data_IF_331519088121
#
_entry.id   IF_331519088121
#
_cell.length_a   1.000
_cell.length_b   1.000
_cell.length_c   1.000
_cell.angle_alpha   90.00
_cell.angle_beta   90.00
_cell.angle_gamma   90.00
#
_symmetry.space_group_name_H-M   'P 1'
#
loop_
_entity.id
_entity.type
_entity.pdbx_description
1 polymer ?
#
# COMPACT_ATOMS: atom_id res chain seq x y z
N UNK A 1 -1.63 -8.05 -12.37
CA UNK A 1 -2.58 -7.77 -11.55
C UNK A 1 -3.76 -8.97 -11.92
N UNK A 2 -3.56 -10.02 -10.57
CA UNK A 2 -3.95 -11.28 -10.26
C UNK A 2 -5.90 -10.82 -10.71
N UNK A 3 -7.11 -11.58 -11.70
CA UNK A 3 -7.87 -10.83 -11.66
C UNK A 3 -8.81 -12.27 -11.71
N UNK A 4 -9.38 -11.94 -10.38
CA UNK A 4 -10.44 -13.79 -10.03
C UNK A 4 -11.62 -13.56 -11.27
N UNK A 5 -11.65 -14.98 -11.90
CA UNK A 5 -12.87 -14.69 -12.79
C UNK A 5 -14.19 -14.53 -11.86
N UNK A 6 -15.51 -14.26 -12.22
CA UNK A 6 -16.84 -14.64 -11.32
C UNK A 6 -17.82 -15.08 -12.21
N UNK A 7 -17.87 -16.44 -12.14
CA UNK A 7 -18.03 -17.44 -10.83
C UNK A 7 -16.78 -18.32 -11.33
N UNK A 8 -15.96 -18.69 -10.31
CA UNK A 8 -14.65 -19.20 -10.67
C UNK A 8 -15.27 -20.65 -10.46
N UNK A 9 -15.03 -21.06 -11.56
CA UNK A 9 -14.74 -22.63 -11.97
C UNK A 9 -13.22 -23.35 -11.31
N UNK A 10 -13.91 -24.29 -10.18
CA UNK A 10 -12.33 -25.36 -9.65
C UNK A 10 -11.35 -25.68 -11.00
N UNK A 11 -11.90 -25.54 -12.02
CA UNK A 11 -10.50 -25.94 -13.30
C UNK A 11 -8.94 -24.79 -12.89
N UNK A 12 -10.30 -23.44 -12.72
CA UNK A 12 -8.94 -22.23 -12.97
C UNK A 12 -8.16 -22.01 -11.60
N UNK A 13 -8.54 -23.07 -10.43
CA UNK A 13 -7.84 -22.95 -8.83
C UNK A 13 -6.07 -22.81 -9.76
N UNK A 14 -5.91 -24.12 -10.55
CA UNK A 14 -4.06 -24.25 -10.76
C UNK A 14 -4.13 -22.98 -11.18
N UNK A 15 -4.43 -21.96 -11.99
CA UNK A 15 -3.96 -21.14 -12.73
C UNK A 15 -4.08 -20.24 -11.84
N UNK A 16 -4.98 -19.79 -10.94
CA UNK A 16 -5.16 -18.96 -10.04
C UNK A 16 -3.92 -19.04 -9.12
N UNK A 17 -4.18 -20.11 -8.63
CA UNK A 17 -2.53 -20.64 -7.53
C UNK A 17 -1.38 -20.17 -8.17
N UNK A 18 -0.97 -20.69 -9.21
CA UNK A 18 0.13 -20.41 -9.67
C UNK A 18 0.56 -18.47 -9.83
N UNK A 19 0.14 -18.06 -10.04
CA UNK A 19 -0.19 -16.53 -10.25
C UNK A 19 0.24 -15.73 -9.28
N UNK A 20 -0.32 -16.19 -7.77
CA UNK A 20 -0.63 -16.43 -6.73
C UNK A 20 0.94 -16.53 -5.68
N UNK A 21 1.44 -17.34 -6.91
CA UNK A 21 2.86 -18.03 -6.44
C UNK A 21 3.84 -18.89 -5.12
N UNK A 22 2.40 -19.62 -5.05
CA UNK A 22 1.92 -20.52 -3.57
C UNK A 22 2.09 -21.57 -4.39
N UNK A 23 2.21 -22.78 -4.08
CA UNK A 23 2.66 -24.23 -3.90
C UNK A 23 0.85 -24.90 -3.47
N UNK A 24 0.62 -26.29 -3.92
CA UNK A 24 -0.39 -26.71 -3.61
C UNK A 24 -0.69 -27.31 -2.41
N UNK A 25 0.43 -27.48 -1.54
CA UNK A 25 0.68 -27.75 -0.25
C UNK A 25 0.52 -26.53 0.68
N UNK A 26 0.69 -25.24 0.61
CA UNK A 26 0.78 -24.07 1.02
C UNK A 26 -1.44 -23.90 1.16
N UNK A 27 -1.46 -24.06 -0.73
CA UNK A 27 -3.07 -23.94 -1.05
C UNK A 27 -3.83 -24.86 0.28
N UNK A 28 -3.46 -25.95 0.38
CA UNK A 28 -3.96 -26.96 0.95
C UNK A 28 -3.82 -26.71 2.40
N UNK A 29 -2.59 -26.33 3.52
CA UNK A 29 -2.88 -26.49 4.78
C UNK A 29 -3.54 -24.67 5.00
N UNK A 30 -3.73 -23.54 3.98
CA UNK A 30 -4.53 -22.73 4.46
C UNK A 30 -6.47 -23.03 4.40
N UNK A 31 -6.77 -24.30 3.48
CA UNK A 31 -7.88 -24.54 3.13
C UNK A 31 -8.00 -25.31 4.53
N UNK A 32 -7.22 -26.18 4.78
CA UNK A 32 -8.26 -27.46 5.69
C UNK A 32 -8.40 -28.56 4.90
N UNK A 33 -7.38 -28.85 4.24
CA UNK A 33 -7.35 -30.22 3.40
C UNK A 33 -5.54 -30.75 3.52
N UNK A 34 -5.97 -32.05 2.53
CA UNK A 34 -4.56 -32.54 1.83
C UNK A 34 -3.93 -32.05 1.14
N UNK A 35 -2.44 -32.10 0.68
CA UNK A 35 -2.10 -31.44 -0.48
C UNK A 35 -2.66 -32.09 -1.79
N UNK A 36 -2.44 -33.84 -1.70
CA UNK A 36 -3.10 -34.80 -2.19
C UNK A 36 -4.33 -34.48 -3.02
N UNK A 37 -5.36 -33.75 -2.19
CA UNK A 37 -6.75 -33.92 -2.38
C UNK A 37 -6.74 -32.29 -3.80
N UNK A 38 -5.76 -30.85 -3.43
CA UNK A 38 -5.76 -30.21 -4.31
C UNK A 38 -4.94 -30.56 -5.53
N UNK A 39 -3.85 -31.68 -5.67
CA UNK A 39 -3.42 -32.13 -6.65
C UNK A 39 -4.32 -33.12 -7.54
N UNK A 40 -5.47 -33.39 -6.86
CA UNK A 40 -6.63 -34.33 -7.69
C UNK A 40 -7.39 -33.46 -8.10
N UNK A 41 -8.02 -32.30 -7.34
CA UNK A 41 -8.49 -30.99 -7.88
C UNK A 41 -8.46 -30.73 -9.05
N UNK A 42 -7.10 -30.01 -8.82
CA UNK A 42 -6.70 -29.43 -10.34
C UNK A 42 -6.29 -29.89 -11.04
N UNK A 43 -6.61 -31.52 -11.06
CA UNK A 43 -6.42 -32.57 -12.24
C UNK A 43 -7.47 -32.72 -12.80
N UNK A 44 -8.86 -32.13 -12.31
CA UNK A 44 -10.39 -32.43 -12.60
C UNK A 44 -10.80 -34.05 -12.09
N UNK A 45 -9.84 -34.25 -11.06
CA UNK A 45 -10.16 -35.97 -10.56
C UNK A 45 -11.42 -35.80 -9.39
N UNK A 46 -11.61 -34.30 -8.51
CA UNK A 46 -12.33 -34.68 -7.80
C UNK A 46 -13.16 -33.18 -7.93
N UNK A 47 -14.39 -33.27 -7.15
CA UNK A 47 -15.47 -32.31 -7.57
C UNK A 47 -15.82 -31.72 -5.95
N UNK A 48 -15.52 -30.69 -5.66
CA UNK A 48 -15.34 -30.41 -4.16
C UNK A 48 -16.61 -29.95 -3.29
N UNK A 49 -17.26 -30.70 -2.12
CA UNK A 49 -18.29 -29.96 -1.79
C UNK A 49 -18.26 -28.26 -1.33
N UNK A 50 -19.53 -27.98 -1.39
CA UNK A 50 -19.53 -25.77 -1.41
C UNK A 50 -18.71 -25.64 -0.69
N UNK A 51 -18.75 -26.29 0.81
CA UNK A 51 -17.97 -25.77 2.32
C UNK A 51 -16.04 -26.02 1.72
N UNK A 52 -16.01 -27.29 0.99
CA UNK A 52 -14.62 -27.12 0.79
C UNK A 52 -14.15 -26.53 -0.20
N UNK A 53 -15.18 -25.84 -1.20
CA UNK A 53 -14.62 -24.95 -2.47
C UNK A 53 -14.64 -23.91 -1.54
N UNK A 54 -15.31 -23.43 -0.92
CA UNK A 54 -15.47 -22.29 -0.20
C UNK A 54 -14.16 -21.65 0.45
N UNK A 55 -13.77 -23.02 1.45
CA UNK A 55 -12.54 -22.77 2.45
C UNK A 55 -10.96 -22.77 1.23
N UNK A 56 -11.08 -23.21 -0.10
CA UNK A 56 -10.29 -23.15 -1.11
C UNK A 56 -10.13 -21.94 -1.23
N UNK A 57 -11.40 -21.14 -1.54
CA UNK A 57 -11.42 -19.62 -2.66
C UNK A 57 -10.98 -18.64 -1.67
N UNK A 58 -11.36 -19.24 0.16
CA UNK A 58 -10.46 -18.13 0.84
C UNK A 58 -8.88 -18.05 1.50
N UNK A 59 -8.24 -19.55 0.92
CA UNK A 59 -7.25 -19.57 0.87
C UNK A 59 -6.60 -18.89 0.10
N UNK A 60 -6.72 -18.60 -1.33
CA UNK A 60 -6.71 -18.42 -2.29
C UNK A 60 -6.89 -16.80 -2.50
N UNK A 61 -8.09 -16.44 -1.73
CA UNK A 61 -8.15 -14.62 -1.36
C UNK A 61 -7.10 -13.79 -0.94
N UNK A 62 -6.96 -14.77 0.42
CA UNK A 62 -6.13 -14.81 1.29
C UNK A 62 -4.62 -14.44 1.06
N UNK A 63 -3.81 -15.59 -0.08
CA UNK A 63 -2.74 -14.75 -0.74
C UNK A 63 -2.90 -14.09 -1.68
N UNK A 64 -4.07 -13.57 -1.83
CA UNK A 64 -3.71 -12.02 -2.83
C UNK A 64 -3.73 -10.79 -1.86
N UNK A 65 -3.82 -10.74 -1.08
CA UNK A 65 -3.18 -9.89 0.03
C UNK A 65 -1.43 -9.66 0.17
N UNK A 66 -0.92 -10.05 -0.73
CA UNK A 66 0.66 -9.76 -0.62
C UNK A 66 0.45 -8.10 -0.77
N UNK A 67 1.09 -7.93 0.57
CA UNK A 67 1.63 -6.52 0.82
C UNK A 67 1.82 -5.78 -0.07
N UNK A 68 1.23 -5.02 -0.93
CA UNK A 68 2.25 -3.92 -1.50
C UNK A 68 2.89 -3.15 -0.19
N UNK A 69 4.46 -3.28 -1.22
CA UNK A 69 5.18 -2.06 -0.30
C UNK A 69 5.60 -0.89 -0.85
N UNK A 70 5.26 0.20 0.77
CA UNK A 70 5.72 0.92 0.42
C UNK A 70 6.82 2.02 -1.18
N UNK A 71 7.52 0.93 -1.07
CA UNK A 71 8.46 0.98 -2.50
C UNK A 71 7.77 1.28 -4.05
N UNK A 72 6.91 0.43 -3.93
CA UNK A 72 5.61 0.20 -5.24
C UNK A 72 4.96 1.63 -5.22
N UNK A 73 4.36 2.45 -4.65
CA UNK A 73 4.32 3.45 -4.46
C UNK A 73 4.98 4.38 -4.25
N UNK A 74 5.54 4.55 -3.48
CA UNK A 74 6.37 5.74 -3.41
C UNK A 74 6.87 6.72 -4.48
N UNK A 75 7.35 7.87 -4.39
CA UNK A 75 8.02 8.64 -5.31
C UNK A 75 9.28 8.60 -5.20
N UNK A 76 10.46 8.64 -6.12
CA UNK A 76 11.73 8.87 -5.89
C UNK A 76 12.14 9.91 -7.31
N UNK A 77 13.24 10.55 -6.96
CA UNK A 77 13.82 10.97 -5.80
C UNK A 77 12.80 11.80 -4.71
N UNK A 78 12.66 11.87 -3.73
CA UNK A 78 12.31 12.40 -2.81
C UNK A 78 12.46 14.37 -2.93
N UNK A 79 11.80 15.02 -3.09
CA UNK A 79 11.81 16.19 -2.96
C UNK A 79 11.77 17.15 -1.52
N UNK A 80 12.14 17.20 -1.25
CA UNK A 80 12.87 17.90 0.58
C UNK A 80 13.76 19.22 0.42
N UNK A 81 13.31 19.94 1.80
CA UNK A 81 13.88 21.31 2.08
C UNK A 81 15.36 21.18 3.04
N UNK A 82 15.98 21.77 3.04
CA UNK A 82 16.91 22.03 4.70
C UNK A 82 16.39 22.86 5.46
N UNK A 83 16.68 22.70 6.66
CA UNK A 83 16.20 23.09 8.24
C UNK A 83 16.21 24.73 7.79
N UNK A 84 17.31 25.09 7.43
CA UNK A 84 17.38 26.37 7.00
C UNK A 84 16.85 27.60 6.20
N UNK A 85 16.51 26.70 5.09
CA UNK A 85 15.72 27.61 3.75
C UNK A 85 14.76 27.76 4.37
N UNK A 86 14.45 29.13 3.38
CA UNK A 86 13.41 30.22 3.58
C UNK A 86 12.07 29.56 3.27
N UNK A 87 11.35 30.28 4.10
CA UNK A 87 9.82 29.37 3.72
C UNK A 87 9.27 30.01 2.34
N UNK A 88 9.41 30.94 1.67
CA UNK A 88 8.85 31.69 0.82
C UNK A 88 9.31 30.33 -0.53
N UNK A 89 10.96 29.68 -0.17
CA UNK A 89 11.66 28.97 -1.16
C UNK A 89 10.62 27.57 -1.49
N UNK A 90 10.69 27.29 0.42
CA UNK A 90 9.43 26.04 0.39
C UNK A 90 8.53 26.35 -0.30
N UNK A 91 7.16 27.09 0.06
CA UNK A 91 5.92 27.38 -1.03
C UNK A 91 6.48 27.62 -2.63
N UNK A 92 7.34 27.94 -2.79
CA UNK A 92 8.00 27.89 -4.11
C UNK A 92 8.13 26.66 -4.48
N UNK A 93 8.77 25.85 -4.14
CA UNK A 93 9.17 24.41 -4.59
C UNK A 93 7.67 23.61 -4.34
N UNK A 94 6.79 23.65 -3.59
CA UNK A 94 5.32 23.02 -2.84
C UNK A 94 4.63 23.66 -4.13
N UNK A 95 4.42 24.57 -4.41
CA UNK A 95 3.58 24.81 -6.15
C UNK A 95 4.13 24.41 -7.09
N UNK A 96 5.95 24.84 -7.70
CA UNK A 96 6.26 23.88 -8.63
C UNK A 96 6.07 22.65 -8.94
N UNK A 97 5.80 21.63 -7.92
CA UNK A 97 5.87 20.45 -7.92
C UNK A 97 4.78 19.62 -7.68
N UNK A 98 4.00 20.52 -7.56
CA UNK A 98 1.88 20.39 -7.06
C UNK A 98 1.89 19.61 -5.83
N UNK A 99 2.77 19.87 -4.66
CA UNK A 99 2.97 18.79 -3.75
C UNK A 99 2.54 19.93 -2.07
N UNK A 100 1.45 19.15 -1.63
CA UNK A 100 1.54 19.89 0.04
C UNK A 100 2.16 19.90 1.02
N UNK A 101 3.16 18.82 0.88
CA UNK A 101 3.89 18.47 2.04
C UNK A 101 5.38 18.23 1.53
N UNK A 102 6.73 18.48 2.35
CA UNK A 102 7.79 18.04 1.99
C UNK A 102 8.70 17.95 3.10
N UNK A 103 9.67 16.79 3.50
CA UNK A 103 10.58 16.37 4.53
C UNK A 103 11.63 17.58 4.33
N UNK A 104 12.02 17.66 5.79
CA UNK A 104 13.11 18.71 6.36
C UNK A 104 14.51 17.80 6.37
N UNK A 105 15.16 17.86 5.58
CA UNK A 105 16.62 16.98 5.61
C UNK A 105 17.69 17.46 6.13
N UNK A 106 18.29 16.96 7.05
CA UNK A 106 19.36 17.21 7.36
C UNK A 106 20.92 16.92 6.97
N UNK A 107 21.52 16.60 5.91
CA UNK A 107 21.95 15.97 5.29
C UNK A 107 21.01 14.23 5.01
N UNK A 108 21.54 13.17 5.48
CA UNK A 108 20.67 11.95 5.02
C UNK A 108 19.40 11.66 5.82
N UNK A 109 19.50 12.56 7.19
CA UNK A 109 18.29 12.63 8.30
C UNK A 109 17.41 13.33 7.54
N UNK A 110 16.17 12.41 8.16
CA UNK A 110 14.52 13.65 8.28
C UNK A 110 14.86 14.27 9.84
N UNK A 111 14.72 14.96 9.69
CA UNK A 111 14.72 15.82 10.95
C UNK A 111 13.20 16.48 11.14
N UNK A 112 12.19 16.25 10.04
CA UNK A 112 10.99 16.95 9.90
C UNK A 112 10.15 17.15 9.00
N UNK A 113 8.67 17.33 9.44
CA UNK A 113 8.01 18.05 7.61
C UNK A 113 7.65 19.28 7.68
N UNK A 114 7.18 20.29 6.78
CA UNK A 114 6.37 21.28 6.43
C UNK A 114 5.38 20.88 5.71
N UNK A 115 4.10 21.33 6.40
CA UNK A 115 2.75 21.27 5.55
C UNK A 115 2.25 22.49 5.51
N UNK A 116 1.89 22.56 4.01
CA UNK A 116 0.85 23.97 3.72
C UNK A 116 -0.03 24.44 5.32
N UNK A 117 -0.34 23.39 5.69
CA UNK A 117 -1.31 23.65 6.74
C UNK A 117 -0.65 24.46 7.52
N UNK A 118 0.58 23.65 8.53
CA UNK A 118 1.49 23.77 9.19
C UNK A 118 1.94 25.98 9.00
N UNK A 119 1.98 25.95 7.68
CA UNK A 119 2.33 27.34 6.98
C UNK A 119 1.63 28.36 7.40
N UNK A 120 0.28 28.32 7.36
CA UNK A 120 -0.74 28.99 7.53
C UNK A 120 -1.66 29.23 8.58
N UNK A 121 -1.23 27.94 9.45
CA UNK A 121 -1.39 27.94 10.75
C UNK A 121 -0.90 28.67 11.47
N UNK A 122 0.54 28.94 11.01
CA UNK A 122 1.58 30.04 11.60
C UNK A 122 1.38 31.42 10.95
N UNK A 123 1.36 31.66 10.01
CA UNK A 123 0.79 32.90 9.71
C UNK A 123 0.05 34.10 10.51
N UNK A 124 -1.27 33.41 10.72
CA UNK A 124 -2.33 33.50 11.98
C UNK A 124 -1.51 33.70 12.98
N UNK A 125 -1.07 32.61 13.82
CA UNK A 125 -0.12 32.93 15.39
C UNK A 125 0.99 34.15 15.11
N UNK A 126 1.15 35.00 13.43
CA UNK A 126 2.30 36.02 13.79
C UNK A 126 1.58 37.04 13.74
N UNK A 127 0.31 36.88 12.76
CA UNK A 127 -0.52 37.98 13.01
C UNK A 127 -0.71 38.59 14.37
N UNK A 128 -1.46 37.74 15.02
CA UNK A 128 -1.71 37.95 16.31
C UNK A 128 -0.93 38.60 17.39
N UNK A 129 0.40 37.96 17.08
CA UNK A 129 1.11 38.52 17.79
C UNK A 129 1.69 40.29 17.48
N UNK A 130 1.29 40.30 16.39
CA UNK A 130 1.66 41.72 15.82
C UNK A 130 0.97 42.95 16.37
N UNK A 131 -0.51 42.49 16.50
CA UNK A 131 -1.72 43.27 16.56
C UNK A 131 -1.66 43.75 18.50
N UNK A 132 -1.10 41.97 18.99
CA UNK A 132 -0.81 42.61 20.29
C UNK A 132 0.78 43.53 21.11
N UNK A 133 1.13 43.61 19.77
CA UNK A 133 1.94 44.85 20.28
C UNK A 133 2.01 46.07 19.72
N UNK A 134 0.95 46.54 19.31
CA UNK A 134 0.52 47.85 18.92
C UNK A 134 -0.35 48.47 19.95
N UNK A 135 -0.63 47.49 20.76
CA UNK A 135 -1.42 48.12 22.12
C UNK A 135 -0.40 48.59 23.39
#
# INVERSE_FOLDING_TARGET
>A
MVVLPRPIDPREIKRIRKELGITQEELAKRAGVTQAYIAKLENGKVDPRLSTFNRILEALISCKKSKIKAKTIMSSPIIGVKPYEKVEKVIKLMNENNISQVPVLAGSKVVGSITERSLVRKSMDFEDVYERKAM
#
